data_IF_255122252403
#
_entry.id   IF_255122252403
#
_cell.length_a   1.000
_cell.length_b   1.000
_cell.length_c   1.000
_cell.angle_alpha   90.00
_cell.angle_beta   90.00
_cell.angle_gamma   90.00
#
_symmetry.space_group_name_H-M   'P 1'
#
loop_
_entity.id
_entity.type
_entity.pdbx_description
1 polymer ?
#
# COMPACT_ATOMS: atom_id res chain seq x y z
N UNK A 1 -34.79 13.52 -6.97
CA UNK A 1 -33.86 14.62 -7.94
C UNK A 1 -32.87 15.66 -7.74
N UNK A 2 -33.30 16.21 -7.26
CA UNK A 2 -32.41 17.71 -7.47
C UNK A 2 -31.10 17.33 -6.49
N UNK A 3 -31.10 16.68 -5.20
CA UNK A 3 -30.17 16.30 -4.68
C UNK A 3 -29.17 15.45 -5.64
N UNK A 4 -29.69 14.74 -6.40
CA UNK A 4 -28.97 13.59 -6.89
C UNK A 4 -27.89 14.68 -7.90
N UNK A 5 -28.87 15.45 -9.14
CA UNK A 5 -28.46 16.40 -10.17
C UNK A 5 -27.00 17.36 -8.93
N UNK A 6 -27.30 17.73 -8.05
CA UNK A 6 -26.64 19.10 -7.40
C UNK A 6 -25.15 18.02 -7.26
N UNK A 7 -25.22 16.89 -6.66
CA UNK A 7 -24.07 16.13 -6.24
C UNK A 7 -23.36 15.72 -7.48
N UNK A 8 -23.81 15.35 -8.60
CA UNK A 8 -23.10 15.11 -9.90
C UNK A 8 -22.91 16.21 -10.47
N UNK A 9 -23.48 17.50 -10.40
CA UNK A 9 -22.98 18.67 -10.72
C UNK A 9 -21.49 19.28 -9.94
N UNK A 10 -21.73 18.83 -8.54
CA UNK A 10 -20.69 19.02 -7.89
C UNK A 10 -19.21 18.32 -8.05
N UNK A 11 -19.46 16.80 -8.26
CA UNK A 11 -18.40 15.25 -8.87
C UNK A 11 -18.37 16.12 -9.89
N UNK A 12 -18.49 16.67 -10.74
CA UNK A 12 -18.13 16.95 -12.31
C UNK A 12 -17.01 17.93 -12.41
N UNK A 13 -17.52 19.04 -11.57
CA UNK A 13 -17.09 20.15 -10.85
C UNK A 13 -15.60 19.96 -10.48
N UNK A 14 -15.20 19.24 -9.20
CA UNK A 14 -14.69 18.94 -8.40
C UNK A 14 -13.34 18.19 -9.10
N UNK A 15 -13.46 17.41 -9.88
CA UNK A 15 -13.19 16.26 -10.93
C UNK A 15 -12.25 16.80 -12.21
N UNK A 16 -12.92 18.05 -12.60
CA UNK A 16 -12.50 18.56 -13.82
C UNK A 16 -11.15 19.82 -12.82
N UNK A 17 -11.51 20.44 -12.17
CA UNK A 17 -10.85 21.27 -11.10
C UNK A 17 -9.08 20.52 -10.84
N UNK A 18 -9.54 19.01 -10.59
CA UNK A 18 -8.31 17.90 -10.49
C UNK A 18 -7.63 17.63 -11.62
N UNK A 19 -8.27 17.69 -12.81
CA UNK A 19 -7.53 17.10 -13.59
C UNK A 19 -6.60 18.41 -14.70
N UNK A 20 -7.78 19.48 -14.75
CA UNK A 20 -7.31 20.90 -15.05
C UNK A 20 -5.93 21.29 -14.71
N UNK A 21 -5.36 22.20 -15.82
CA UNK A 21 -4.01 22.90 -15.25
C UNK A 21 -4.38 23.39 -13.87
N UNK A 22 -3.12 23.76 -13.22
CA UNK A 22 -3.06 24.78 -11.82
C UNK A 22 -3.52 26.13 -12.17
N UNK A 23 -4.33 26.38 -11.34
CA UNK A 23 -5.55 27.59 -11.65
C UNK A 23 -5.85 28.21 -9.73
N UNK A 24 -6.17 29.43 -10.05
CA UNK A 24 -6.23 30.30 -8.69
C UNK A 24 -7.33 29.32 -7.81
N UNK A 25 -8.33 28.77 -7.80
CA UNK A 25 -9.62 27.78 -7.43
C UNK A 25 -8.42 26.69 -7.18
N UNK A 26 -8.17 25.81 -7.74
CA UNK A 26 -7.49 24.84 -7.54
C UNK A 26 -6.83 24.55 -6.15
N UNK A 27 -5.61 25.30 -6.73
CA UNK A 27 -4.55 26.37 -5.56
C UNK A 27 -5.04 26.25 -4.03
N UNK A 28 -6.32 27.16 -3.88
CA UNK A 28 -6.61 27.73 -2.78
C UNK A 28 -7.51 26.42 -2.32
N UNK A 29 -8.35 26.11 -3.22
CA UNK A 29 -9.27 24.60 -2.56
C UNK A 29 -8.83 23.44 -2.87
N UNK A 30 -7.45 22.43 -2.96
CA UNK A 30 -6.91 21.92 -2.81
C UNK A 30 -7.11 20.96 -1.86
N UNK A 31 -6.97 21.27 -0.81
CA UNK A 31 -6.99 20.13 0.00
C UNK A 31 -8.79 19.26 -0.36
N UNK A 32 -9.62 20.27 -0.13
CA UNK A 32 -11.16 19.90 0.01
C UNK A 32 -11.41 18.84 -1.71
N UNK A 33 -10.87 19.65 -2.93
CA UNK A 33 -10.99 18.63 -4.09
C UNK A 33 -10.40 17.12 -3.37
N UNK A 34 -9.19 17.16 -3.46
CA UNK A 34 -8.42 16.13 -2.81
C UNK A 34 -8.72 15.69 -2.11
N UNK A 35 -9.66 15.54 -1.14
CA UNK A 35 -10.12 14.71 -0.26
C UNK A 35 -11.79 14.14 -0.35
N UNK A 36 -12.13 15.15 -1.82
CA UNK A 36 -13.19 14.43 -2.24
C UNK A 36 -13.13 13.53 -3.64
N UNK A 37 -12.07 13.30 -4.46
CA UNK A 37 -11.34 12.81 -5.52
C UNK A 37 -10.47 11.20 -5.10
N UNK A 38 -9.51 11.87 -4.24
CA UNK A 38 -9.01 10.96 -3.53
C UNK A 38 -9.41 9.04 -2.93
N UNK A 39 -10.52 9.24 -2.29
CA UNK A 39 -11.31 8.08 -1.84
C UNK A 39 -11.58 7.28 -3.06
N UNK A 40 -11.81 7.60 -4.01
CA UNK A 40 -12.48 6.27 -5.42
C UNK A 40 -11.56 6.67 -6.14
N UNK A 41 -10.68 7.37 -6.80
CA UNK A 41 -10.03 8.22 -7.81
C UNK A 41 -8.93 8.49 -7.73
N UNK A 42 -8.01 7.16 -7.95
CA UNK A 42 -6.04 6.97 -7.16
C UNK A 42 -5.91 7.74 -9.03
N UNK A 43 -4.98 8.46 -9.07
CA UNK A 43 -4.38 8.41 -10.72
C UNK A 43 -3.03 7.56 -10.40
N UNK A 44 -3.00 6.60 -11.12
CA UNK A 44 -1.21 5.95 -11.19
C UNK A 44 -0.82 5.83 -12.47
N UNK A 45 -0.25 6.54 -13.19
CA UNK A 45 -0.29 6.51 -14.50
C UNK A 45 1.58 5.87 -14.78
N UNK A 46 1.94 5.75 -14.18
CA UNK A 46 3.48 4.42 -13.98
C UNK A 46 3.30 3.90 -15.11
N UNK A 47 2.23 3.54 -15.39
CA UNK A 47 2.45 2.03 -16.51
C UNK A 47 2.75 2.80 -17.51
N UNK A 48 2.48 4.04 -17.92
CA UNK A 48 2.47 5.05 -19.13
C UNK A 48 3.47 5.32 -18.84
N UNK A 49 5.00 5.53 -18.00
CA UNK A 49 5.54 6.40 -18.06
C UNK A 49 6.14 5.88 -19.56
N UNK A 50 7.50 6.77 -19.65
CA UNK A 50 8.14 6.87 -20.51
C UNK A 50 9.10 5.85 -20.24
N UNK A 51 9.48 5.29 -18.80
CA UNK A 51 10.22 4.22 -18.64
C UNK A 51 9.25 3.35 -17.34
N UNK A 52 8.58 2.49 -17.58
CA UNK A 52 8.02 1.96 -16.48
C UNK A 52 8.49 1.28 -15.41
N UNK A 53 7.75 1.22 -14.60
CA UNK A 53 8.34 0.48 -13.16
C UNK A 53 8.80 -0.89 -13.53
N UNK A 54 10.16 -1.07 -13.55
CA UNK A 54 11.04 -2.26 -14.08
C UNK A 54 11.39 -2.97 -12.61
N UNK A 55 10.97 -2.89 -11.86
CA UNK A 55 10.62 -3.51 -10.18
C UNK A 55 9.75 -4.13 -9.54
N UNK A 56 9.83 -5.54 -8.74
CA UNK A 56 9.28 -6.13 -8.15
C UNK A 56 9.15 -5.77 -7.00
N UNK A 57 8.16 -5.74 -5.93
CA UNK A 57 8.61 -5.21 -4.39
C UNK A 57 8.00 -7.04 -3.91
N UNK A 58 8.42 -6.94 -2.50
CA UNK A 58 8.64 -7.91 -2.01
C UNK A 58 8.55 -7.47 -0.77
N UNK A 59 7.08 -7.76 -0.26
CA UNK A 59 6.86 -7.09 1.57
C UNK A 59 6.27 -8.37 2.39
N UNK A 60 7.82 -7.92 3.48
CA UNK A 60 7.66 -8.86 4.23
C UNK A 60 7.05 -8.41 5.47
N UNK A 61 6.67 -9.28 6.52
CA UNK A 61 5.85 -9.19 7.90
C UNK A 61 6.44 -9.63 8.47
N UNK A 62 7.17 -9.20 10.28
CA UNK A 62 6.92 -9.65 11.36
C UNK A 62 5.84 -9.01 12.51
N UNK A 63 6.02 -9.81 13.17
CA UNK A 63 4.84 -9.66 14.68
C UNK A 63 5.39 -9.34 15.56
N UNK A 64 5.32 -9.16 16.75
CA UNK A 64 5.58 -8.84 17.87
C UNK A 64 4.75 -8.63 19.03
N UNK A 65 4.36 -10.09 20.41
CA UNK A 65 3.26 -10.24 21.21
C UNK A 65 4.03 -10.15 22.23
N UNK A 66 3.37 -9.54 23.56
CA UNK A 66 4.23 -9.30 25.12
C UNK A 66 3.50 -10.72 25.46
N UNK A 67 4.77 -11.75 26.06
CA UNK A 67 4.15 -12.95 26.83
C UNK A 67 3.52 -12.77 28.03
N UNK A 68 2.86 -13.62 28.92
CA UNK A 68 2.33 -13.49 30.04
C UNK A 68 3.46 -12.92 31.60
N UNK A 69 5.03 -13.11 30.42
CA UNK A 69 6.18 -12.92 31.91
C UNK A 69 6.43 -11.70 31.52
N UNK A 70 6.23 -10.48 30.62
CA UNK A 70 6.14 -9.41 30.19
C UNK A 70 7.24 -9.25 29.13
N UNK A 71 7.76 -10.47 28.24
CA UNK A 71 8.93 -10.25 27.41
C UNK A 71 7.97 -9.81 26.07
N UNK A 72 8.57 -9.32 25.23
CA UNK A 72 8.44 -9.53 23.71
C UNK A 72 8.79 -10.87 22.99
N UNK A 73 7.56 -11.47 22.58
CA UNK A 73 8.54 -12.30 21.34
C UNK A 73 8.16 -11.86 20.06
N UNK A 74 9.09 -11.79 19.65
CA UNK A 74 8.77 -11.54 17.94
C UNK A 74 9.00 -12.59 16.78
N UNK A 75 8.35 -12.50 16.08
CA UNK A 75 8.25 -13.90 15.23
C UNK A 75 9.26 -13.68 13.84
N UNK A 76 8.90 -15.05 13.16
CA UNK A 76 9.97 -14.49 11.94
C UNK A 76 9.11 -14.09 10.77
N UNK A 77 10.29 -13.68 9.97
CA UNK A 77 9.46 -13.01 8.46
C UNK A 77 8.96 -13.83 7.43
N UNK A 78 7.34 -13.28 7.37
CA UNK A 78 6.54 -13.87 6.32
C UNK A 78 6.79 -12.87 5.29
N UNK A 79 6.61 -13.50 4.08
CA UNK A 79 6.13 -13.23 2.93
C UNK A 79 4.97 -12.73 3.01
N UNK A 80 4.41 -11.40 2.40
CA UNK A 80 2.91 -11.44 2.08
C UNK A 80 2.68 -11.08 1.00
N UNK A 81 4.04 -10.90 0.12
CA UNK A 81 3.59 -11.16 -1.39
C UNK A 81 3.81 -12.52 -2.14
N UNK A 82 4.30 -13.46 -1.08
CA UNK A 82 4.62 -14.55 -2.12
C UNK A 82 2.52 -15.26 -1.21
N UNK A 83 2.14 -14.63 -0.30
CA UNK A 83 0.77 -15.37 -0.21
C UNK A 83 0.06 -14.78 -1.20
N UNK A 84 -0.12 -13.73 -1.87
CA UNK A 84 -1.04 -13.02 -2.60
C UNK A 84 -0.56 -13.65 -3.91
N UNK A 85 0.77 -14.00 -4.11
CA UNK A 85 0.88 -14.49 -5.97
C UNK A 85 0.81 -16.16 -5.74
N UNK A 86 0.45 -16.65 -4.39
CA UNK A 86 0.31 -17.95 -4.47
C UNK A 86 -1.38 -18.26 -4.77
N UNK A 87 -1.82 -16.96 -4.20
CA UNK A 87 -4.10 -16.73 -4.04
C UNK A 87 -3.59 -16.64 -5.85
N UNK A 88 -2.92 -16.18 -6.66
CA UNK A 88 -3.18 -15.30 -7.76
C UNK A 88 -2.86 -16.98 -9.26
N UNK A 89 -1.77 -17.37 -8.58
CA UNK A 89 -1.11 -18.32 -9.40
C UNK A 89 -1.83 -19.22 -10.00
N UNK A 90 -2.32 -20.03 -10.90
CA UNK A 90 -3.05 -20.94 -11.10
C UNK A 90 -4.38 -20.73 -10.89
N UNK A 91 -4.64 -19.33 -10.90
CA UNK A 91 -6.44 -19.66 -10.81
C UNK A 91 -7.20 -18.31 -12.08
N UNK A 92 -8.25 -19.10 -12.46
CA UNK A 92 -8.61 -18.18 -13.70
C UNK A 92 -9.20 -17.46 -13.50
N UNK A 93 -9.66 -16.78 -12.66
CA UNK A 93 -10.84 -15.81 -11.84
C UNK A 93 -9.81 -15.27 -10.85
N UNK A 94 -8.87 -14.44 -10.81
CA UNK A 94 -8.49 -14.22 -9.63
C UNK A 94 -9.29 -12.59 -9.09
N UNK A 95 -8.99 -12.82 -7.57
CA UNK A 95 -9.48 -11.53 -6.93
C UNK A 95 -8.75 -10.44 -7.07
N UNK A 96 -9.12 -9.35 -8.06
CA UNK A 96 -8.63 -8.10 -8.14
C UNK A 96 -8.07 -7.49 -6.65
N UNK A 97 -8.91 -7.74 -5.72
CA UNK A 97 -8.24 -7.83 -4.27
C UNK A 97 -6.95 -8.36 -3.75
N UNK A 98 -6.92 -9.73 -4.01
CA UNK A 98 -5.94 -10.26 -3.56
C UNK A 98 -4.67 -10.04 -3.97
N UNK A 99 -4.78 -9.38 -6.09
CA UNK A 99 -3.55 -9.19 -6.81
C UNK A 99 -2.83 -7.26 -6.29
N UNK A 100 -3.97 -6.39 -6.20
CA UNK A 100 -3.62 -5.56 -6.00
C UNK A 100 -3.94 -4.84 -4.89
N UNK A 101 -4.23 -5.36 -3.74
CA UNK A 101 -4.39 -4.69 -2.56
C UNK A 101 -3.49 -4.13 -1.58
N UNK A 102 -2.25 -5.44 -1.43
CA UNK A 102 -1.35 -4.86 -0.82
C UNK A 102 -0.38 -4.23 -1.64
N UNK A 103 -0.09 -4.34 -2.89
CA UNK A 103 0.79 -3.05 -3.65
C UNK A 103 0.25 -1.93 -3.67
N UNK A 104 -0.92 -1.91 -3.93
CA UNK A 104 -1.59 -0.42 -4.06
C UNK A 104 -1.56 0.13 -2.44
N UNK A 105 -1.60 -0.53 -1.51
CA UNK A 105 -1.33 0.41 0.18
C UNK A 105 0.26 0.25 0.46
N UNK A 106 0.82 -0.37 -0.40
CA UNK A 106 2.47 -0.01 -0.85
C UNK A 106 2.44 1.52 -1.24
N UNK A 107 2.31 1.68 -2.68
CA UNK A 107 2.72 2.74 -3.64
C UNK A 107 2.07 4.11 -2.80
N UNK A 108 0.73 3.91 -2.18
CA UNK A 108 -0.29 5.10 -1.82
C UNK A 108 0.44 5.68 -0.33
N UNK A 109 1.05 4.64 0.48
CA UNK A 109 2.47 4.84 1.58
C UNK A 109 3.51 5.62 0.81
N UNK A 110 4.24 4.94 -0.09
CA UNK A 110 5.41 5.84 -0.42
C UNK A 110 5.23 6.77 -1.19
N UNK A 111 3.83 7.28 -2.09
CA UNK A 111 3.47 9.12 -2.27
C UNK A 111 2.79 9.72 -1.26
N UNK A 112 2.82 9.37 -0.16
CA UNK A 112 2.56 10.18 1.06
C UNK A 112 3.50 10.38 2.15
N UNK A 113 4.53 9.69 1.90
CA UNK A 113 5.90 9.68 2.77
C UNK A 113 7.36 9.75 1.90
N UNK A 114 7.43 9.53 1.07
CA UNK A 114 8.47 9.96 0.52
C UNK A 114 9.53 8.57 1.18
N UNK A 115 10.82 9.21 0.63
CA UNK A 115 11.97 8.05 1.05
C UNK A 115 12.45 8.21 2.82
N UNK A 116 11.57 8.92 3.46
CA UNK A 116 12.25 8.92 4.62
C UNK A 116 11.13 8.49 5.39
N UNK A 117 10.53 7.78 5.47
CA UNK A 117 8.93 7.15 6.05
C UNK A 117 8.23 8.10 7.16
N UNK A 118 8.82 9.27 7.01
CA UNK A 118 7.96 10.50 8.24
C UNK A 118 7.38 11.16 6.85
N UNK A 119 5.87 11.34 7.41
CA UNK A 119 5.28 12.80 7.15
C UNK A 119 3.83 12.33 8.00
N UNK A 120 3.62 13.71 8.68
CA UNK A 120 2.27 13.55 9.67
C UNK A 120 1.05 14.28 9.11
N UNK A 121 0.85 14.19 7.70
CA UNK A 121 -0.40 14.83 7.23
C UNK A 121 -1.85 13.53 7.21
N UNK A 122 -2.54 14.47 7.50
CA UNK A 122 -3.68 12.86 7.84
C UNK A 122 -4.51 12.58 6.79
N UNK A 123 -3.72 12.61 5.35
CA UNK A 123 -3.51 11.86 4.46
C UNK A 123 -2.32 10.29 4.42
N UNK A 124 -0.99 11.03 5.30
CA UNK A 124 -0.25 10.15 5.45
C UNK A 124 -0.68 9.03 6.58
N UNK A 125 -1.04 9.33 7.67
CA UNK A 125 -1.80 9.08 8.96
C UNK A 125 -2.42 8.28 8.28
N UNK A 126 -3.55 7.88 7.46
CA UNK A 126 -4.77 7.55 6.73
C UNK A 126 -3.78 6.55 5.48
N UNK A 127 -3.33 6.95 4.99
CA UNK A 127 -2.09 5.47 4.00
C UNK A 127 -1.56 4.58 4.92
N UNK A 128 -1.28 5.32 5.79
CA UNK A 128 0.21 3.96 6.70
C UNK A 128 -1.28 3.00 7.57
N UNK A 129 -1.86 3.25 7.89
CA UNK A 129 -3.26 2.47 8.55
C UNK A 129 -3.69 1.72 7.98
N UNK A 130 -3.88 2.13 6.80
CA UNK A 130 -4.36 1.07 5.78
C UNK A 130 -3.65 0.53 4.79
N UNK A 131 -2.00 0.57 4.83
CA UNK A 131 -0.98 -0.75 4.88
C UNK A 131 -0.94 -1.36 5.85
N UNK A 132 -0.81 -0.57 7.40
CA UNK A 132 -1.01 -1.99 8.38
C UNK A 132 -1.92 -2.60 8.93
N UNK A 133 -3.07 -2.24 8.43
CA UNK A 133 -4.37 -3.16 8.43
C UNK A 133 -4.58 -4.55 7.38
N UNK A 134 -4.20 -3.67 6.55
CA UNK A 134 -3.59 -5.06 5.47
C UNK A 134 -2.81 -6.01 5.52
N UNK A 135 -1.74 -5.27 6.06
CA UNK A 135 -0.37 -6.43 6.18
C UNK A 135 -0.60 -7.09 7.71
N UNK A 136 -1.34 -6.63 8.35
CA UNK A 136 -1.88 -7.43 9.61
C UNK A 136 -3.08 -8.40 9.64
N UNK A 137 -3.99 -8.13 8.47
CA UNK A 137 -5.16 -9.38 8.42
C UNK A 137 -4.63 -10.29 7.61
N UNK A 138 -3.54 -9.82 6.78
CA UNK A 138 -3.01 -10.80 5.68
C UNK A 138 -2.17 -11.61 6.85
N UNK A 139 -1.33 -11.54 8.07
CA UNK A 139 -0.04 -12.59 8.88
C UNK A 139 -1.16 -12.59 9.61
N UNK A 140 -2.72 -12.14 9.83
CA UNK A 140 -3.76 -12.97 10.89
C UNK A 140 -3.86 -14.39 10.28
N UNK A 141 -4.38 -14.03 8.85
CA UNK A 141 -5.08 -14.97 8.05
C UNK A 141 -3.72 -16.26 8.10
N UNK A 142 -2.60 -15.94 7.32
CA UNK A 142 -1.59 -16.98 7.56
C UNK A 142 -1.32 -17.56 8.66
N UNK A 143 -1.09 -16.61 9.79
CA UNK A 143 -1.23 -17.44 10.87
C UNK A 143 -2.39 -17.84 11.75
N UNK A 144 -3.55 -18.24 11.33
CA UNK A 144 -4.87 -19.01 12.06
C UNK A 144 -5.50 -18.25 13.12
N UNK A 145 -5.27 -16.46 12.67
CA UNK A 145 -6.20 -15.77 13.42
C UNK A 145 -5.02 -15.35 14.99
N UNK A 146 -3.25 -15.96 15.12
CA UNK A 146 -2.72 -15.40 15.82
C UNK A 146 -3.26 -14.14 16.20
N UNK A 147 -3.11 -13.52 17.77
CA UNK A 147 -2.81 -12.32 17.93
C UNK A 147 -1.87 -11.80 18.33
N UNK A 148 -1.63 -10.26 17.92
CA UNK A 148 -0.13 -9.74 18.10
C UNK A 148 -0.43 -8.03 18.68
N UNK A 149 0.41 -7.61 19.01
CA UNK A 149 0.29 -5.89 19.58
C UNK A 149 0.81 -4.88 18.71
N UNK A 150 1.88 -5.90 17.16
CA UNK A 150 2.68 -4.99 16.78
C UNK A 150 2.90 -5.67 15.50
N UNK A 151 2.83 -5.18 14.72
CA UNK A 151 3.63 -5.23 13.16
C UNK A 151 4.86 -4.48 12.57
N UNK A 152 5.82 -5.03 11.92
CA UNK A 152 6.89 -4.60 11.41
C UNK A 152 6.94 -5.12 9.79
N UNK A 153 7.08 -3.89 8.77
CA UNK A 153 7.13 -4.45 7.82
C UNK A 153 8.48 -4.07 6.99
N UNK A 154 8.65 -5.35 6.39
CA UNK A 154 10.65 -4.72 5.74
C UNK A 154 9.41 -4.87 3.70
N UNK A 155 9.98 -4.02 3.22
CA UNK A 155 10.16 -3.78 1.59
C UNK A 155 11.18 -4.62 0.72
N UNK A 156 11.63 -4.98 -0.16
CA UNK A 156 12.65 -4.82 -0.81
C UNK A 156 12.01 -4.65 -2.31
N UNK A 157 12.71 -4.18 -2.52
CA UNK A 157 12.55 -3.58 -4.40
C UNK A 157 13.92 -4.58 -5.10
N UNK A 158 13.18 -5.21 -6.21
CA UNK A 158 13.99 -6.26 -6.91
C UNK A 158 13.74 -5.87 -8.24
N UNK A 159 15.02 -5.54 -9.43
CA UNK A 159 14.54 -5.62 -10.77
C UNK A 159 14.23 -6.51 -10.97
N UNK A 160 13.25 -6.21 -12.11
CA UNK A 160 12.71 -7.40 -12.87
C UNK A 160 14.01 -7.58 -14.28
N UNK A 161 14.01 -9.11 -14.41
CA UNK A 161 15.15 -9.48 -14.99
C UNK A 161 14.72 -8.76 -16.78
N UNK A 162 15.68 -8.46 -17.90
CA UNK A 162 15.26 -8.20 -18.83
C UNK A 162 14.60 -9.45 -19.43
N UNK A 163 14.07 -9.21 -20.37
CA UNK A 163 13.82 -9.98 -21.83
C UNK A 163 14.72 -11.38 -22.26
N UNK A 164 14.84 -12.91 -22.03
CA UNK A 164 16.02 -13.35 -22.34
C UNK A 164 17.33 -13.25 -21.62
N UNK A 165 17.40 -12.64 -20.64
CA UNK A 165 18.48 -12.75 -19.19
C UNK A 165 18.51 -14.27 -19.29
N UNK A 166 19.41 -15.05 -18.75
CA UNK A 166 19.73 -16.39 -17.89
C UNK A 166 19.19 -16.20 -16.92
N UNK A 167 18.30 -16.88 -16.09
CA UNK A 167 17.85 -17.58 -14.82
C UNK A 167 19.20 -17.75 -14.12
N UNK A 168 19.85 -16.60 -13.14
CA UNK A 168 21.12 -17.03 -12.50
C UNK A 168 20.35 -17.91 -11.49
N UNK A 169 21.69 -18.47 -10.77
CA UNK A 169 21.45 -19.53 -9.79
C UNK A 169 21.67 -18.59 -8.26
N UNK A 170 21.73 -17.03 -8.30
CA UNK A 170 21.65 -16.34 -7.22
C UNK A 170 20.53 -15.48 -7.48
N UNK A 171 19.63 -15.48 -6.14
CA UNK A 171 18.54 -14.59 -5.96
C UNK A 171 19.13 -13.34 -6.62
N UNK A 172 18.10 -12.20 -6.66
CA UNK A 172 18.54 -11.00 -7.42
C UNK A 172 18.52 -9.93 -6.18
N UNK A 173 19.74 -9.06 -6.46
CA UNK A 173 19.97 -8.08 -5.15
C UNK A 173 18.93 -6.88 -5.15
N UNK A 174 18.59 -6.70 -3.76
CA UNK A 174 17.50 -5.25 -4.21
C UNK A 174 18.16 -4.07 -4.59
N UNK A 175 17.93 -3.61 -5.22
CA UNK A 175 17.97 -1.99 -5.74
C UNK A 175 17.72 -1.48 -3.68
N UNK A 176 16.61 -1.50 -3.55
CA UNK A 176 16.48 -0.72 -2.21
C UNK A 176 15.89 -1.60 -1.16
N UNK A 177 15.97 -1.79 -0.55
CA UNK A 177 15.63 -2.21 1.06
C UNK A 177 15.37 -1.09 2.18
N UNK A 178 13.55 -1.07 2.80
CA UNK A 178 13.22 -0.30 3.49
C UNK A 178 12.82 -1.21 5.03
N UNK A 179 13.39 -0.84 5.73
CA UNK A 179 12.37 -1.25 7.43
C UNK A 179 11.53 0.00 8.00
N UNK A 180 10.41 -0.56 7.63
CA UNK A 180 9.26 0.42 8.02
C UNK A 180 9.75 0.57 10.09
N UNK A 181 9.28 1.26 10.56
CA UNK A 181 9.15 1.21 12.56
C UNK A 181 8.17 -0.09 12.63
N UNK A 182 7.95 -0.24 13.88
CA UNK A 182 7.25 -0.84 14.40
C UNK A 182 5.94 -0.14 14.51
N UNK A 183 4.64 -0.84 13.95
CA UNK A 183 3.57 0.10 14.61
C UNK A 183 2.44 -0.63 15.51
N UNK A 184 1.92 -0.42 16.03
CA UNK A 184 0.96 -0.91 17.00
C UNK A 184 -0.41 -1.10 16.28
N UNK A 185 -0.86 -2.52 16.76
CA UNK A 185 -1.98 -3.28 15.42
C UNK A 185 -3.22 -3.35 17.23
N UNK A 186 -3.98 -2.59 16.86
CA UNK A 186 -5.23 -3.13 17.59
C UNK A 186 -5.97 -4.18 16.74
N UNK A 187 -6.59 -5.24 17.53
CA UNK A 187 -6.88 -6.40 17.50
C UNK A 187 -8.47 -6.09 16.88
N UNK A 188 -9.23 -5.14 16.83
CA UNK A 188 -10.02 -4.55 15.62
C UNK A 188 -9.78 -3.20 15.25
N UNK A 189 -9.67 -2.61 13.97
CA UNK A 189 -9.05 -1.41 13.45
C UNK A 189 -9.90 -0.47 14.33
N UNK A 190 -9.33 0.32 14.33
CA UNK A 190 -10.04 1.85 14.88
C UNK A 190 -9.76 2.83 13.60
#
# INVERSE_FOLDING_TARGET
>A
MALCLATTLTHVVLVFLHVAPPNAVSKRYGPQINAWVYPLFEQNWRLFAPDPDSVNRRILARTARTAPDGATQVSSWVDLTAVDNSAVKHNVFPSHTTQNLLRRAWTSYVDTHGADDRTDSDRAVMMQKYLRNIAADRVAAHDQGATFGFIQLRVLTLPVAAQGAAAGNRPPTPAEERLLPWWKVTPRGN
#
